data_IF_358300116774
#
_entry.id   IF_358300116774
#
_cell.length_a   1.000
_cell.length_b   1.000
_cell.length_c   1.000
_cell.angle_alpha   90.00
_cell.angle_beta   90.00
_cell.angle_gamma   90.00
#
_symmetry.space_group_name_H-M   'P 1'
#
loop_
_entity.id
_entity.type
_entity.pdbx_description
1 polymer ?
#
# COMPACT_ATOMS: atom_id res chain seq x y z
N UNK A 1 14.20 -10.49 -3.44
CA UNK A 1 14.31 -11.21 -4.13
C UNK A 1 16.24 -10.68 -4.69
N UNK A 2 15.52 -9.96 -5.56
CA UNK A 2 16.84 -9.25 -6.44
C UNK A 2 17.98 -8.57 -5.28
N UNK A 3 17.31 -7.76 -4.18
CA UNK A 3 18.30 -7.10 -3.32
C UNK A 3 19.39 -8.42 -2.45
N UNK A 4 18.48 -9.50 -1.88
CA UNK A 4 19.49 -10.70 -1.71
C UNK A 4 20.49 -11.00 -2.93
N UNK A 5 20.11 -11.41 -3.61
CA UNK A 5 21.50 -11.76 -4.90
C UNK A 5 22.64 -10.99 -5.32
N UNK A 6 22.15 -9.07 -5.47
CA UNK A 6 23.10 -8.62 -5.99
C UNK A 6 23.73 -7.86 -4.36
N UNK A 7 23.24 -8.36 -3.56
CA UNK A 7 23.73 -7.48 -1.85
C UNK A 7 25.42 -8.81 -1.78
N UNK A 8 25.40 -9.79 -2.21
CA UNK A 8 26.58 -10.51 -1.71
C UNK A 8 27.71 -10.36 -2.39
N UNK A 9 27.31 -9.91 -4.05
CA UNK A 9 28.09 -9.42 -5.31
C UNK A 9 28.60 -8.36 -5.66
N UNK A 10 28.02 -7.22 -4.21
CA UNK A 10 28.65 -5.77 -4.68
C UNK A 10 30.06 -5.95 -3.55
N UNK A 11 30.42 -7.05 -2.70
CA UNK A 11 31.65 -7.22 -2.35
C UNK A 11 32.77 -7.56 -3.54
N UNK A 12 32.14 -8.38 -4.68
CA UNK A 12 33.16 -8.16 -5.89
C UNK A 12 33.16 -7.45 -6.73
N UNK A 13 32.01 -6.68 -6.39
CA UNK A 13 31.67 -5.45 -7.78
C UNK A 13 31.37 -4.04 -7.37
N UNK A 14 32.39 -3.64 -7.20
CA UNK A 14 32.09 -1.76 -6.87
C UNK A 14 30.88 -1.23 -7.28
N UNK A 15 30.57 -1.52 -8.31
CA UNK A 15 29.33 -0.36 -8.62
C UNK A 15 27.97 -1.18 -8.25
N UNK A 16 27.77 -2.35 -8.17
CA UNK A 16 26.94 -2.79 -6.88
C UNK A 16 26.85 -2.42 -4.94
N UNK A 17 27.44 -1.46 -5.22
CA UNK A 17 27.54 -0.93 -3.75
C UNK A 17 26.88 -0.29 -3.61
N UNK A 18 25.78 0.20 -4.57
CA UNK A 18 25.24 1.38 -4.88
C UNK A 18 23.71 0.73 -4.51
N UNK A 19 23.72 -0.41 -4.31
CA UNK A 19 22.17 -1.10 -3.73
C UNK A 19 22.12 -1.64 -2.02
N UNK A 20 22.85 -1.22 -1.47
CA UNK A 20 23.15 -1.49 -0.08
C UNK A 20 21.92 0.16 0.23
N UNK A 21 22.51 1.29 -0.49
CA UNK A 21 21.70 2.05 -0.47
C UNK A 21 20.01 2.64 0.03
N UNK A 22 18.86 2.46 1.08
CA UNK A 22 17.95 2.64 0.78
C UNK A 22 17.34 3.60 -0.17
N UNK A 23 17.75 5.00 -0.57
CA UNK A 23 17.32 6.00 -0.99
C UNK A 23 17.42 5.69 -2.38
N UNK A 24 18.83 4.54 -3.46
CA UNK A 24 18.50 4.48 -4.19
C UNK A 24 17.77 3.31 -4.76
N UNK A 25 17.66 1.77 -4.11
CA UNK A 25 16.42 0.82 -4.18
C UNK A 25 15.03 1.75 -4.15
N UNK A 26 14.71 3.17 -3.13
CA UNK A 26 13.72 3.11 -3.14
C UNK A 26 13.25 4.13 -4.60
N UNK A 27 14.35 4.70 -4.84
CA UNK A 27 13.76 5.31 -6.42
C UNK A 27 13.64 4.19 -7.37
N UNK A 28 14.53 2.92 -7.47
CA UNK A 28 14.71 2.10 -8.50
C UNK A 28 13.12 1.34 -8.17
N UNK A 29 12.80 1.45 -7.28
CA UNK A 29 11.48 0.48 -6.81
C UNK A 29 10.19 0.95 -7.54
N UNK A 30 10.06 2.84 -7.59
CA UNK A 30 9.34 3.65 -7.63
C UNK A 30 9.20 3.31 -9.33
N UNK A 31 10.63 3.85 -10.12
CA UNK A 31 10.66 3.12 -11.44
C UNK A 31 10.25 2.18 -12.06
N UNK A 32 10.65 0.92 -10.94
CA UNK A 32 10.52 0.01 -11.55
C UNK A 32 8.54 -0.19 -11.63
N UNK A 33 7.95 0.27 -10.41
CA UNK A 33 6.39 0.31 -10.29
C UNK A 33 5.88 1.31 -11.21
N UNK A 34 6.17 2.42 -11.63
CA UNK A 34 5.65 3.14 -12.73
C UNK A 34 6.24 2.36 -14.09
N UNK A 35 7.24 1.57 -14.34
CA UNK A 35 7.21 0.80 -15.74
C UNK A 35 6.50 0.08 -16.22
N UNK A 36 6.08 -0.96 -14.76
CA UNK A 36 5.44 -1.93 -14.42
C UNK A 36 3.82 -1.76 -15.46
N UNK A 37 3.31 -0.76 -14.49
CA UNK A 37 2.25 0.07 -14.52
C UNK A 37 2.00 0.93 -15.94
N UNK A 38 3.00 1.21 -16.71
CA UNK A 38 2.85 1.85 -17.92
C UNK A 38 3.23 1.00 -19.06
N UNK A 39 3.71 -0.04 -18.68
CA UNK A 39 3.73 -1.63 -19.84
C UNK A 39 2.88 -2.31 -19.94
N UNK A 40 2.55 -3.03 -18.45
CA UNK A 40 1.29 -3.51 -18.65
C UNK A 40 -0.12 -3.33 -18.57
N UNK A 41 -0.21 -1.64 -18.64
CA UNK A 41 -1.90 -1.16 -18.61
C UNK A 41 -2.15 -1.52 -19.81
N UNK A 42 -1.66 -0.98 -20.93
CA UNK A 42 -2.54 -1.56 -22.23
C UNK A 42 -2.82 -3.21 -22.11
N UNK A 43 -2.26 -3.65 -21.67
CA UNK A 43 -2.70 -5.10 -21.63
C UNK A 43 -3.59 -5.73 -21.09
N UNK A 44 -3.55 -5.44 -19.67
CA UNK A 44 -4.35 -5.47 -18.83
C UNK A 44 -5.66 -4.90 -18.92
N UNK A 45 -5.98 -3.77 -19.52
CA UNK A 45 -7.24 -2.78 -20.33
C UNK A 45 -7.60 -3.76 -21.45
N UNK A 46 -6.46 -4.04 -22.25
CA UNK A 46 -7.50 -5.16 -23.32
C UNK A 46 -7.77 -6.60 -23.17
N UNK A 47 -7.21 -6.90 -22.12
CA UNK A 47 -7.74 -8.46 -21.58
C UNK A 47 -8.76 -8.45 -20.88
N UNK A 48 -8.99 -6.92 -19.99
CA UNK A 48 -10.11 -6.62 -19.08
C UNK A 48 -11.90 -6.36 -19.90
N UNK A 49 -11.13 -5.66 -21.11
CA UNK A 49 -11.97 -5.17 -22.25
C UNK A 49 -12.92 -6.08 -23.16
N UNK A 50 -11.85 -7.25 -23.61
CA UNK A 50 -12.21 -8.98 -24.33
C UNK A 50 -13.19 -9.65 -22.94
N UNK A 51 -13.06 -9.84 -21.77
CA UNK A 51 -13.79 -10.27 -20.62
C UNK A 51 -15.18 -9.94 -20.27
N UNK A 52 -15.43 -8.52 -21.17
CA UNK A 52 -16.90 -7.35 -20.80
C UNK A 52 -16.97 -6.98 -19.42
N UNK A 53 -15.74 -7.34 -18.70
CA UNK A 53 -15.44 -7.03 -17.61
C UNK A 53 -15.85 -5.11 -17.44
N UNK A 54 -17.30 -4.80 -18.00
CA UNK A 54 -17.56 -3.41 -17.99
C UNK A 54 -18.40 -3.18 -16.39
N UNK A 55 -18.04 -1.78 -15.62
CA UNK A 55 -18.71 -1.19 -14.62
C UNK A 55 -20.23 -1.21 -14.87
N UNK A 56 -21.29 -2.00 -14.38
CA UNK A 56 -22.31 -1.93 -14.03
C UNK A 56 -23.26 -0.96 -13.43
N UNK A 57 -23.65 -0.02 -13.99
CA UNK A 57 -23.97 1.48 -13.52
C UNK A 57 -25.01 1.54 -12.57
N UNK A 58 -25.23 2.13 -11.82
CA UNK A 58 -26.10 2.50 -10.30
C UNK A 58 -27.24 3.59 -10.75
N UNK A 59 -28.30 2.77 -11.08
CA UNK A 59 -29.50 3.60 -10.94
C UNK A 59 -29.51 4.71 -9.95
N UNK A 60 -29.06 4.49 -9.13
CA UNK A 60 -29.24 6.14 -7.98
C UNK A 60 -28.30 6.60 -7.44
N UNK A 61 -27.36 6.73 -8.70
CA UNK A 61 -26.03 7.79 -9.01
C UNK A 61 -26.21 9.24 -9.70
N UNK A 62 -25.82 10.22 -9.28
CA UNK A 62 -25.75 11.25 -10.14
C UNK A 62 -25.54 11.44 -11.79
N UNK A 63 -26.16 12.16 -12.58
CA UNK A 63 -25.90 11.82 -13.93
C UNK A 63 -24.73 11.90 -14.74
N UNK A 64 -23.62 12.57 -14.22
CA UNK A 64 -22.22 12.48 -14.54
C UNK A 64 -21.75 11.18 -14.62
N UNK A 65 -22.44 10.48 -13.91
CA UNK A 65 -21.63 8.46 -13.37
C UNK A 65 -21.90 7.50 -14.61
N UNK A 66 -23.17 8.29 -15.53
CA UNK A 66 -23.78 7.76 -16.23
C UNK A 66 -22.99 7.47 -17.85
N UNK A 67 -22.02 8.55 -17.89
CA UNK A 67 -21.06 8.47 -18.85
C UNK A 67 -19.97 7.06 -18.57
N UNK A 68 -19.67 6.30 -17.41
CA UNK A 68 -18.86 5.97 -17.15
C UNK A 68 -19.31 4.20 -17.63
N UNK A 69 -19.71 3.83 -18.58
CA UNK A 69 -21.07 2.65 -19.17
C UNK A 69 -19.59 2.16 -19.97
N UNK A 70 -18.85 1.35 -19.47
CA UNK A 70 -18.01 0.30 -20.21
C UNK A 70 -17.01 0.72 -19.98
N UNK A 71 -16.46 1.37 -19.09
CA UNK A 71 -14.64 1.14 -18.88
C UNK A 71 -14.07 0.19 -17.63
N UNK A 72 -13.38 -0.65 -18.07
CA UNK A 72 -13.00 -2.05 -17.25
C UNK A 72 -12.86 -1.37 -15.88
N UNK A 73 -13.47 -2.65 -14.88
CA UNK A 73 -13.19 -2.28 -13.31
C UNK A 73 -12.26 -3.82 -13.38
N UNK A 74 -11.86 -3.71 -12.22
CA UNK A 74 -10.55 -4.25 -11.59
C UNK A 74 -9.26 -3.84 -11.81
N UNK A 75 -9.36 -2.06 -11.99
CA UNK A 75 -7.49 -1.40 -12.20
C UNK A 75 -6.95 -1.62 -10.68
N UNK A 76 -7.47 -2.30 -9.58
CA UNK A 76 -6.77 -2.80 -8.31
C UNK A 76 -5.57 -3.40 -8.51
N UNK A 77 -5.93 -4.41 -9.67
CA UNK A 77 -4.99 -5.59 -10.09
C UNK A 77 -3.63 -5.25 -10.32
N UNK A 78 -3.77 -3.89 -11.42
CA UNK A 78 -2.46 -3.94 -11.84
C UNK A 78 -1.58 -2.68 -10.90
N UNK A 79 -2.54 -2.14 -9.63
CA UNK A 79 -1.36 -1.45 -9.04
C UNK A 79 -0.97 -2.59 -7.82
N UNK A 80 -1.43 -3.28 -7.23
CA UNK A 80 -1.34 -4.61 -6.63
C UNK A 80 0.05 -4.78 -7.23
N UNK A 81 0.06 -5.61 -8.41
CA UNK A 81 1.13 -6.11 -9.11
C UNK A 81 2.25 -4.97 -9.54
N UNK A 82 1.89 -3.63 -9.32
CA UNK A 82 3.16 -2.59 -9.64
C UNK A 82 3.53 -2.66 -8.16
N UNK A 83 2.92 -2.61 -7.31
CA UNK A 83 3.53 -2.29 -6.25
C UNK A 83 4.49 -3.82 -5.34
N UNK A 84 3.47 -4.86 -5.30
CA UNK A 84 4.31 -6.18 -4.89
C UNK A 84 5.46 -6.54 -5.23
N UNK A 85 5.75 -6.39 -6.83
CA UNK A 85 6.99 -7.29 -8.07
C UNK A 85 7.60 -6.59 -7.06
N UNK A 86 7.75 -4.92 -7.32
CA UNK A 86 8.97 -3.83 -7.05
C UNK A 86 9.61 -3.64 -5.49
N UNK A 87 8.55 -4.35 -4.76
CA UNK A 87 8.95 -4.27 -2.77
C UNK A 87 9.21 -5.87 -2.82
N UNK A 88 9.02 -6.76 -3.46
CA UNK A 88 9.94 -8.79 -3.62
C UNK A 88 10.92 -8.19 -4.45
N UNK A 89 11.37 -7.43 -5.43
CA UNK A 89 12.65 -7.51 -5.47
C UNK A 89 13.95 -6.39 -5.01
N UNK A 90 13.48 -5.46 -4.36
CA UNK A 90 14.03 -4.35 -3.69
C UNK A 90 13.79 -4.41 -2.37
N UNK A 91 13.43 -4.41 -1.75
CA UNK A 91 13.11 -4.30 -0.12
C UNK A 91 13.97 -5.57 0.66
N UNK A 92 14.02 -5.37 1.52
CA UNK A 92 14.69 -6.36 2.61
C UNK A 92 14.02 -7.39 2.99
N UNK A 93 13.92 -8.54 2.81
CA UNK A 93 12.78 -9.18 3.33
C UNK A 93 12.72 -10.01 4.29
N UNK A 94 13.83 -9.58 4.78
CA UNK A 94 13.98 -10.27 6.05
C UNK A 94 13.13 -9.13 7.19
N UNK A 95 12.89 -8.12 7.09
CA UNK A 95 12.52 -6.95 7.77
C UNK A 95 10.74 -7.32 7.78
N UNK A 96 10.12 -7.43 9.10
CA UNK A 96 8.92 -7.61 9.17
C UNK A 96 7.78 -6.72 8.83
N UNK A 97 8.37 -5.21 8.88
CA UNK A 97 7.38 -4.78 8.29
C UNK A 97 7.30 -4.40 6.64
N UNK A 98 8.06 -5.43 5.85
CA UNK A 98 7.84 -5.01 5.08
C UNK A 98 6.63 -6.17 4.96
N UNK A 99 6.66 -7.46 5.53
CA UNK A 99 5.54 -8.44 5.37
C UNK A 99 4.41 -8.17 5.89
N UNK A 100 4.06 -7.14 7.08
CA UNK A 100 3.42 -6.15 7.32
C UNK A 100 2.46 -5.45 6.48
N UNK A 101 3.03 -4.62 6.04
CA UNK A 101 2.54 -3.74 5.05
C UNK A 101 2.02 -4.81 3.12
N UNK A 102 3.07 -5.78 3.10
CA UNK A 102 2.39 -6.76 1.95
C UNK A 102 1.60 -7.29 2.07
N UNK A 103 1.12 -7.94 3.55
CA UNK A 103 -0.08 -9.34 3.55
C UNK A 103 -0.96 -8.16 3.92
N UNK A 104 -0.87 -7.23 4.89
CA UNK A 104 -2.46 -6.35 4.94
C UNK A 104 -2.90 -5.53 3.40
N UNK A 105 -1.76 -5.20 2.51
CA UNK A 105 -2.25 -4.38 1.68
C UNK A 105 -2.80 -5.61 0.26
N UNK A 106 -2.63 -6.89 0.52
CA UNK A 106 -2.70 -8.12 -0.21
C UNK A 106 -4.12 -8.50 0.44
N UNK A 107 -4.31 -8.86 1.69
CA UNK A 107 -5.74 -8.86 2.15
C UNK A 107 -6.64 -8.16 2.12
N UNK A 108 -6.24 -6.81 2.34
CA UNK A 108 -7.67 -5.46 2.05
C UNK A 108 -7.84 -5.49 0.03
N UNK A 109 -6.69 -6.02 -0.27
CA UNK A 109 -6.61 -6.07 -1.89
C UNK A 109 -7.71 -6.84 -2.13
N UNK A 110 -7.51 -8.43 -1.47
CA UNK A 110 -8.37 -9.39 -1.72
C UNK A 110 -10.03 -9.73 -1.51
N UNK A 111 -10.33 -8.70 -0.14
CA UNK A 111 -11.37 -8.11 0.15
C UNK A 111 -12.12 -7.26 -1.34
N UNK A 112 -11.16 -6.53 -1.25
CA UNK A 112 -11.98 -5.77 -2.94
C UNK A 112 -12.12 -6.16 -4.01
N UNK A 113 -11.26 -7.17 -4.24
CA UNK A 113 -11.39 -7.80 -5.62
C UNK A 113 -12.58 -8.94 -5.43
N UNK A 114 -12.69 -9.61 -4.25
CA UNK A 114 -13.92 -10.17 -4.25
C UNK A 114 -15.17 -9.18 -4.08
N UNK A 115 -14.95 -8.20 -3.61
CA UNK A 115 -16.57 -7.20 -3.91
C UNK A 115 -16.84 -6.73 -5.09
N UNK A 116 -15.21 -6.99 -6.09
CA UNK A 116 -15.80 -6.50 -7.29
C UNK A 116 -16.18 -7.25 -8.32
N UNK A 117 -15.51 -8.56 -8.04
CA UNK A 117 -15.69 -10.38 -9.23
C UNK A 117 -17.40 -10.10 -8.69
N UNK A 118 -17.43 -10.37 -6.94
CA UNK A 118 -19.38 -10.78 -7.16
C UNK A 118 -20.37 -9.50 -8.07
N UNK A 119 -19.89 -8.11 -7.68
CA UNK A 119 -20.29 -7.10 -8.94
C UNK A 119 -20.47 -7.79 -10.47
N UNK A 120 -19.71 -7.95 -11.00
CA UNK A 120 -19.42 -8.55 -12.56
C UNK A 120 -19.67 -9.91 -12.90
N UNK A 121 -20.05 -10.86 -11.43
CA UNK A 121 -20.42 -12.34 -11.61
C UNK A 121 -22.41 -12.55 -11.40
N UNK A 122 -22.72 -11.17 -11.03
CA UNK A 122 -24.07 -11.14 -10.42
C UNK A 122 -24.89 -10.27 -11.53
N UNK A 123 -23.79 -9.10 -12.50
CA UNK A 123 -24.58 -8.26 -13.28
C UNK A 123 -25.28 -7.63 -12.48
N UNK A 124 -24.73 -7.06 -11.03
CA UNK A 124 -25.58 -5.55 -10.48
C UNK A 124 -24.39 -5.18 -10.03
N UNK A 125 -25.22 -4.19 -9.44
CA UNK A 125 -24.36 -2.90 -8.45
C UNK A 125 -24.08 -3.12 -7.00
N UNK A 126 -24.56 -4.80 -6.91
CA UNK A 126 -24.57 -5.12 -5.11
C UNK A 126 -23.31 -6.29 -5.05
N UNK A 127 -22.41 -5.54 -4.40
CA UNK A 127 -20.74 -6.81 -3.97
C UNK A 127 -21.15 -7.76 -3.65
N UNK A 128 -20.18 -7.60 -2.40
CA UNK A 128 -20.34 -8.45 -0.37
C UNK A 128 -20.95 -7.52 0.25
N UNK A 129 -22.20 -8.16 0.81
CA UNK A 129 -22.68 -7.55 2.02
C UNK A 129 -21.84 -6.70 3.23
N UNK A 130 -22.58 -5.70 3.60
CA UNK A 130 -21.75 -4.79 4.09
C UNK A 130 -20.90 -5.63 5.11
N UNK A 131 -22.02 -6.56 6.38
CA UNK A 131 -21.34 -7.31 7.50
C UNK A 131 -20.09 -8.10 6.86
N UNK A 132 -20.27 -9.22 5.94
CA UNK A 132 -19.68 -9.42 5.36
C UNK A 132 -17.63 -9.21 5.25
N UNK A 133 -17.99 -7.80 4.54
CA UNK A 133 -16.79 -6.86 4.03
C UNK A 133 -16.21 -6.21 5.07
N UNK A 134 -17.13 -5.85 5.91
CA UNK A 134 -16.46 -5.46 7.22
C UNK A 134 -16.17 -6.26 8.21
N UNK A 135 -16.97 -7.47 8.41
CA UNK A 135 -15.94 -8.44 9.30
C UNK A 135 -14.55 -8.94 8.43
N UNK A 136 -14.49 -9.32 7.20
CA UNK A 136 -13.05 -9.42 6.59
C UNK A 136 -12.13 -8.28 6.77
N UNK A 137 -13.00 -7.10 6.79
CA UNK A 137 -11.64 -6.25 7.36
C UNK A 137 -10.85 -5.94 8.59
N UNK A 138 -11.85 -6.31 9.42
CA UNK A 138 -11.64 -6.07 10.67
C UNK A 138 -11.24 -7.54 11.22
N UNK A 139 -11.01 -8.67 10.36
CA UNK A 139 -10.06 -9.39 10.50
C UNK A 139 -8.64 -9.53 10.01
N UNK A 140 -8.48 -9.19 8.82
CA UNK A 140 -7.31 -8.41 8.43
C UNK A 140 -6.65 -7.73 9.46
N UNK A 141 -7.43 -6.49 9.86
CA UNK A 141 -6.88 -5.78 10.99
C UNK A 141 -6.64 -5.85 12.14
N UNK A 142 -7.39 -6.74 12.31
CA UNK A 142 -6.87 -7.37 13.91
C UNK A 142 -5.82 -8.50 13.53
N UNK A 143 -5.42 -9.24 12.85
CA UNK A 143 -4.17 -9.84 12.46
C UNK A 143 -2.81 -9.08 12.56
N UNK A 144 -3.22 -8.12 11.85
CA UNK A 144 -2.03 -6.49 11.45
C UNK A 144 -1.52 -6.45 13.14
N UNK A 145 -2.52 -6.13 13.61
CA UNK A 145 -2.50 -5.41 15.22
C UNK A 145 -1.78 -6.34 16.18
N UNK A 146 -1.94 -7.59 16.01
CA UNK A 146 -1.71 -8.70 16.65
C UNK A 146 -0.29 -9.12 16.30
N UNK A 147 0.31 -8.80 14.96
CA UNK A 147 1.35 -9.37 14.18
C UNK A 147 2.47 -8.23 15.57
N UNK A 148 1.70 -6.82 14.81
CA UNK A 148 3.11 -5.86 15.72
C UNK A 148 2.79 -5.36 16.98
N UNK A 149 1.94 -6.39 18.09
CA UNK A 149 1.62 -6.71 19.40
C UNK A 149 3.07 -7.42 20.04
N UNK A 150 2.78 -8.69 18.96
CA UNK A 150 3.65 -9.68 19.22
C UNK A 150 5.54 -9.25 18.93
N UNK A 151 5.53 -8.84 17.95
CA UNK A 151 6.66 -8.09 17.42
C UNK A 151 7.34 -7.16 18.70
N UNK A 152 6.40 -6.12 19.36
CA UNK A 152 6.70 -5.38 20.53
C UNK A 152 7.41 -6.20 21.92
N UNK A 153 6.59 -7.49 21.86
CA UNK A 153 6.80 -8.05 23.09
C UNK A 153 7.94 -9.21 22.66
N UNK A 154 8.35 -9.95 21.47
CA UNK A 154 9.31 -10.77 21.24
C UNK A 154 10.88 -10.00 21.08
N UNK A 155 10.35 -8.43 20.60
CA UNK A 155 11.70 -7.45 20.15
C UNK A 155 11.81 -6.18 20.44
N UNK A 156 11.64 -5.96 22.17
CA UNK A 156 10.95 -4.71 22.40
C UNK A 156 11.97 -3.35 22.25
N UNK A 157 12.88 -3.98 22.20
CA UNK A 157 14.66 -2.51 21.79
C UNK A 157 14.26 -2.66 20.23
N UNK A 158 13.04 -3.09 19.64
CA UNK A 158 13.17 -2.70 17.81
C UNK A 158 11.75 -2.22 17.86
N UNK A 159 10.77 -2.91 18.35
CA UNK A 159 9.71 -2.57 18.16
C UNK A 159 8.49 -2.18 19.18
N UNK A 160 8.27 -1.77 19.17
CA UNK A 160 7.19 -1.02 20.21
C UNK A 160 5.59 -0.63 19.77
N UNK A 161 4.84 -0.32 21.08
CA UNK A 161 3.31 -0.11 20.61
C UNK A 161 2.75 1.40 21.27
N UNK A 162 3.78 2.38 21.08
CA UNK A 162 3.74 3.94 21.22
C UNK A 162 3.33 4.32 20.25
N UNK A 163 2.48 5.70 20.76
CA UNK A 163 1.70 6.43 19.54
C UNK A 163 2.78 7.93 19.72
N UNK A 164 3.41 8.40 18.34
CA UNK A 164 3.75 9.49 18.72
C UNK A 164 2.45 10.79 18.24
N UNK A 165 2.33 11.40 19.54
CA UNK A 165 1.43 12.45 19.19
C UNK A 165 2.56 13.80 18.51
N UNK A 166 1.75 14.15 17.29
CA UNK A 166 2.51 15.21 16.61
C UNK A 166 2.22 16.66 17.67
N UNK A 167 3.43 17.33 17.31
CA UNK A 167 3.35 18.98 17.98
C UNK A 167 4.14 18.42 19.99
N UNK A 168 3.62 17.54 20.26
CA UNK A 168 3.65 16.91 21.69
C UNK A 168 5.13 15.66 21.60
N UNK A 169 6.06 16.56 21.38
CA UNK A 169 7.62 15.63 21.43
C UNK A 169 7.84 14.54 22.68
N UNK A 170 7.50 15.05 23.99
CA UNK A 170 7.62 14.39 25.09
C UNK A 170 6.23 13.52 25.26
N UNK A 171 6.01 13.62 24.84
CA UNK A 171 3.90 13.02 25.00
C UNK A 171 3.96 11.71 24.18
N UNK A 172 4.60 10.20 24.31
CA UNK A 172 4.61 9.13 23.33
C UNK A 172 3.81 7.92 24.30
N UNK A 173 2.28 8.17 24.31
CA UNK A 173 1.84 6.95 25.38
C UNK A 173 1.69 6.03 24.55
N UNK A 174 2.56 4.61 25.75
CA UNK A 174 2.36 3.46 25.65
C UNK A 174 0.80 3.01 25.32
N UNK A 175 0.36 2.12 24.02
CA UNK A 175 -0.96 1.79 24.04
C UNK A 175 -1.26 0.02 24.30
N UNK A 176 0.24 -0.34 24.70
CA UNK A 176 0.38 -2.05 24.87
C UNK A 176 -0.89 -2.59 23.90
N UNK A 177 -1.44 -3.52 24.83
CA UNK A 177 -2.59 -4.27 24.11
C UNK A 177 -3.80 -3.70 23.38
N UNK A 178 -4.15 -2.42 23.60
CA UNK A 178 -5.14 -1.07 22.77
C UNK A 178 -4.58 -1.10 21.78
N UNK A 179 -3.31 -1.41 21.16
CA UNK A 179 -3.09 -1.32 19.87
C UNK A 179 -4.07 -1.67 19.14
N UNK A 180 -4.01 -2.87 18.92
CA UNK A 180 -5.06 -3.97 18.07
C UNK A 180 -6.50 -3.25 17.80
N UNK A 181 -7.63 -2.99 18.54
CA UNK A 181 -8.76 -2.20 18.47
C UNK A 181 -7.92 -0.73 17.56
N UNK A 182 -7.14 0.20 18.03
CA UNK A 182 -6.81 1.34 17.15
C UNK A 182 -6.36 0.92 16.18
N UNK A 183 -5.45 -0.31 15.88
CA UNK A 183 -5.10 -0.84 14.84
C UNK A 183 -6.15 -0.95 13.36
N UNK A 184 -7.23 -1.99 13.97
CA UNK A 184 -8.19 -1.98 13.46
C UNK A 184 -9.16 -0.83 13.02
N UNK A 185 -9.92 -0.30 13.92
CA UNK A 185 -10.25 0.91 13.87
C UNK A 185 -9.35 1.62 12.77
N UNK A 186 -8.11 2.28 12.70
CA UNK A 186 -7.16 3.52 11.45
C UNK A 186 -7.57 2.26 10.31
N UNK A 187 -7.11 0.63 9.91
CA UNK A 187 -6.86 0.51 8.72
C UNK A 187 -8.61 0.06 8.28
N UNK A 188 -9.56 -0.16 9.04
CA UNK A 188 -10.77 -0.05 8.56
C UNK A 188 -11.42 1.14 8.02
N UNK A 189 -11.28 2.45 8.96
CA UNK A 189 -11.70 3.94 8.27
C UNK A 189 -11.15 4.14 7.33
N UNK A 190 -9.56 4.09 7.34
CA UNK A 190 -8.63 4.12 5.88
C UNK A 190 -9.50 3.75 4.59
N UNK A 191 -9.29 2.50 4.96
CA UNK A 191 -10.18 1.46 3.77
C UNK A 191 -11.27 2.07 2.86
N UNK A 192 -12.13 2.28 3.77
CA UNK A 192 -13.41 2.50 3.44
C UNK A 192 -13.40 3.88 2.92
N UNK A 193 -12.70 5.44 3.44
CA UNK A 193 -12.18 6.33 3.22
C UNK A 193 -11.69 6.53 1.86
N UNK A 194 -10.97 5.62 1.35
CA UNK A 194 -10.41 5.79 0.11
C UNK A 194 -11.76 4.95 -1.09
N UNK A 195 -12.46 3.90 -0.70
CA UNK A 195 -13.56 3.41 -1.60
C UNK A 195 -14.37 4.83 -1.09
N UNK A 196 -14.71 5.26 -0.37
CA UNK A 196 -15.91 6.39 -1.12
C UNK A 196 -15.08 7.60 -2.00
N UNK A 197 -13.84 7.77 -1.71
CA UNK A 197 -13.21 8.73 -2.46
C UNK A 197 -13.35 8.38 -3.86
N UNK A 198 -12.87 7.35 -4.18
CA UNK A 198 -12.98 6.01 -5.78
C UNK A 198 -14.35 6.87 -6.71
N UNK A 199 -14.75 7.53 -6.60
CA UNK A 199 -16.22 7.92 -7.44
C UNK A 199 -16.01 8.81 -8.95
N UNK A 200 -14.75 9.50 -8.92
CA UNK A 200 -14.47 10.51 -10.31
C UNK A 200 -13.01 9.64 -10.22
N UNK A 201 -13.21 10.05 -11.54
CA UNK A 201 -11.75 9.09 -12.64
C UNK A 201 -10.48 10.06 -11.97
N UNK A 202 -9.03 9.87 -11.49
CA UNK A 202 -8.07 10.26 -11.05
C UNK A 202 -8.38 10.54 -9.26
N UNK A 203 -9.56 10.71 -8.79
CA UNK A 203 -9.17 11.61 -7.66
C UNK A 203 -8.81 10.74 -7.07
N UNK A 204 -9.04 9.23 -6.58
CA UNK A 204 -8.56 8.10 -5.36
C UNK A 204 -7.11 8.54 -5.47
N UNK A 205 -6.81 8.12 -6.94
CA UNK A 205 -5.32 7.54 -7.26
C UNK A 205 -4.26 8.89 -7.05
N UNK A 206 -5.05 10.15 -7.62
CA UNK A 206 -3.84 11.64 -7.40
C UNK A 206 -3.81 11.59 -5.93
N UNK A 207 -4.96 11.55 -4.95
CA UNK A 207 -4.69 11.80 -3.48
C UNK A 207 -3.94 10.31 -2.74
N UNK A 208 -3.75 9.71 -3.36
CA UNK A 208 -3.44 8.57 -2.60
C UNK A 208 -2.12 8.91 -2.89
N UNK A 209 -1.61 8.74 -4.31
CA UNK A 209 0.02 9.29 -5.06
C UNK A 209 0.36 10.15 -3.89
N UNK A 210 -0.15 11.64 -3.31
CA UNK A 210 0.56 12.37 -2.48
C UNK A 210 0.35 11.68 -1.02
N UNK A 211 -0.41 11.31 -0.54
CA UNK A 211 -0.18 10.48 0.60
C UNK A 211 0.79 9.54 0.91
N UNK A 212 1.09 8.32 -0.13
CA UNK A 212 1.94 8.11 -0.66
C UNK A 212 3.50 8.52 -0.59
N UNK A 213 3.85 9.58 -0.89
CA UNK A 213 4.74 10.20 -1.30
C UNK A 213 5.26 11.09 0.10
N UNK A 214 4.10 11.57 1.02
CA UNK A 214 4.37 11.72 2.37
C UNK A 214 4.73 10.85 3.12
N UNK A 215 4.23 9.58 3.15
CA UNK A 215 4.58 8.49 3.57
C UNK A 215 6.16 7.88 3.60
N UNK A 216 6.48 8.16 2.48
CA UNK A 216 7.55 7.94 1.43
C UNK A 216 8.90 8.61 2.39
N UNK A 217 8.75 9.77 2.34
CA UNK A 217 9.56 10.83 3.33
C UNK A 217 9.26 10.58 4.56
N UNK A 218 8.23 10.57 5.59
CA UNK A 218 8.22 10.22 7.14
C UNK A 218 8.91 9.01 7.37
N UNK A 219 8.87 8.09 6.70
CA UNK A 219 9.77 6.40 6.96
C UNK A 219 10.62 6.88 6.45
N UNK A 220 11.44 7.38 5.59
CA UNK A 220 13.18 7.78 5.32
C UNK A 220 13.38 8.37 6.50
N UNK A 221 12.62 9.90 6.94
CA UNK A 221 13.22 10.58 7.86
C UNK A 221 13.10 9.70 9.22
N UNK A 222 11.99 9.09 9.79
CA UNK A 222 12.16 8.16 10.74
C UNK A 222 13.27 6.84 11.04
N UNK A 223 13.41 6.26 10.11
CA UNK A 223 14.53 4.72 9.89
C UNK A 223 15.98 5.94 9.61
N UNK A 224 15.91 7.12 9.86
CA UNK A 224 17.43 7.76 9.55
C UNK A 224 17.90 8.52 10.90
N UNK A 225 18.96 8.17 11.64
CA UNK A 225 19.59 8.39 12.79
C UNK A 225 19.56 9.81 13.35
N UNK A 226 20.31 10.29 11.71
CA UNK A 226 20.52 11.71 11.91
C UNK A 226 19.45 12.63 11.98
N UNK A 227 18.55 12.43 10.74
CA UNK A 227 16.74 13.13 10.47
C UNK A 227 16.11 13.01 11.77
N UNK A 228 15.52 11.68 12.05
CA UNK A 228 14.93 11.85 13.76
C UNK A 228 15.85 11.71 14.33
N UNK A 229 16.90 12.40 14.73
CA UNK A 229 17.16 12.72 16.19
C UNK A 229 17.05 14.41 15.54
N UNK A 230 17.57 15.32 14.72
CA UNK A 230 17.66 16.48 14.27
C UNK A 230 16.06 17.25 13.98
N UNK A 231 14.93 16.14 14.10
CA UNK A 231 13.86 16.83 14.02
C UNK A 231 13.02 16.27 14.96
N UNK A 232 13.97 15.54 16.00
CA UNK A 232 13.14 15.38 17.58
C UNK A 232 11.51 14.50 17.24
N UNK A 233 11.96 13.40 15.88
CA UNK A 233 11.19 12.25 15.69
C UNK A 233 11.39 10.94 16.56
N UNK A 234 10.61 9.97 16.36
CA UNK A 234 10.93 8.69 17.21
C UNK A 234 11.49 7.56 16.17
N UNK A 235 12.81 7.82 16.44
CA UNK A 235 13.92 7.00 15.46
C UNK A 235 13.17 4.88 15.78
N UNK A 236 12.43 4.53 14.78
CA UNK A 236 12.31 3.30 14.52
C UNK A 236 13.10 2.77 13.21
N UNK A 237 13.46 1.22 13.42
CA UNK A 237 14.02 0.79 12.39
C UNK A 237 12.96 0.03 11.25
N UNK A 238 12.45 1.53 10.62
CA UNK A 238 11.12 0.92 9.10
C UNK A 238 11.97 1.64 8.37
N UNK A 239 13.13 2.22 7.89
CA UNK A 239 13.65 2.74 6.66
C UNK A 239 13.41 1.56 5.55
N UNK A 240 13.39 0.06 5.60
CA UNK A 240 13.23 -0.67 4.44
C UNK A 240 11.92 -0.50 3.84
N UNK A 241 10.55 0.29 4.76
CA UNK A 241 9.52 0.51 4.34
C UNK A 241 9.68 2.03 3.53
N UNK A 242 10.39 2.55 3.50
CA UNK A 242 10.61 3.45 2.10
C UNK A 242 10.23 3.09 0.62
N UNK A 243 10.86 2.04 0.66
CA UNK A 243 10.65 1.52 -0.56
C UNK A 243 9.80 0.31 -1.51
N UNK A 244 8.84 0.48 -0.26
CA UNK A 244 7.08 -0.21 -0.33
C UNK A 244 6.67 0.87 -0.64
N UNK A 245 6.50 2.05 0.11
CA UNK A 245 6.03 3.25 0.05
C UNK A 245 6.32 4.32 -1.38
N UNK A 246 7.84 3.59 -1.84
CA UNK A 246 8.51 4.35 -3.02
C UNK A 246 7.63 3.69 -4.20
N UNK A 247 7.49 2.63 -4.39
CA UNK A 247 6.40 1.32 -5.11
C UNK A 247 5.20 1.96 -5.10
N UNK A 248 4.84 2.50 -3.79
CA UNK A 248 3.36 2.78 -4.32
C UNK A 248 3.41 4.29 -5.24
N UNK A 249 3.92 5.05 -4.65
CA UNK A 249 4.34 6.30 -5.61
C UNK A 249 4.19 5.94 -6.66
N UNK A 250 5.30 5.54 -7.19
CA UNK A 250 5.48 4.84 -8.79
C UNK A 250 4.23 4.14 -9.34
N UNK A 251 3.75 2.97 -9.12
CA UNK A 251 2.44 2.60 -9.18
C UNK A 251 1.09 3.36 -9.22
N UNK A 252 1.18 4.41 -8.03
CA UNK A 252 -0.17 5.23 -8.50
C UNK A 252 -0.03 6.31 -9.66
N UNK A 253 1.14 6.83 -9.73
CA UNK A 253 2.03 7.26 -11.20
C UNK A 253 1.75 6.68 -12.22
N UNK A 254 1.83 5.81 -12.89
CA UNK A 254 1.44 4.78 -13.40
C UNK A 254 0.48 4.48 -13.81
N UNK A 255 -0.32 4.28 -12.72
CA UNK A 255 -1.92 4.01 -13.31
C UNK A 255 -2.63 5.51 -13.42
N UNK A 256 -1.94 6.24 -12.59
CA UNK A 256 -2.96 8.03 -13.24
C UNK A 256 -2.82 8.04 -14.94
N UNK A 257 -1.95 7.87 -15.36
CA UNK A 257 -1.79 7.97 -16.85
C UNK A 257 -2.77 7.08 -17.78
N UNK A 258 -3.05 6.26 -16.98
CA UNK A 258 -4.45 5.22 -17.83
C UNK A 258 -5.83 5.37 -16.98
N UNK A 259 -5.96 6.32 -15.93
CA UNK A 259 -6.71 6.47 -15.22
C UNK A 259 -7.42 8.21 -15.55
N UNK A 260 -6.79 9.05 -16.52
CA UNK A 260 -7.12 10.31 -16.82
C UNK A 260 -7.67 10.50 -17.99
#
# INVERSE_FOLDING_TARGET
MLFHLLEPLAGQIKVLNVVHYITFRTVVASMTAFAISLFLGPWLIRTLRLKQIGQVVRNDGPESHKSKAGTPTMGGLLILAAVFIPTLLWANLKDPFIWIAVVSTAGFGAIGFADDYLKIARRNSYGLFARYKMAAQLAVAFAVGVAVVLLARYEPTLYNTKLSVPFFKHFNPDVGLWYVPFTMLVLVACSNTVNLTDGLDGLAISTFAVAASTFTAFVYVTGHAKFAEYLLLLRLPVGELTIFCGSLVGASLGFLWWNA
#
